data_IF_704342339003
#
_entry.id   IF_704342339003
#
_cell.length_a   1.000
_cell.length_b   1.000
_cell.length_c   1.000
_cell.angle_alpha   90.00
_cell.angle_beta   90.00
_cell.angle_gamma   90.00
#
_symmetry.space_group_name_H-M   'P 1'
#
loop_
_entity.id
_entity.type
_entity.pdbx_description
1 polymer ?
#
# COMPACT_ATOMS: atom_id res chain seq x y z
N UNK A 1 47.79 40.03 -14.49
CA UNK A 1 47.21 39.72 -13.37
C UNK A 1 46.19 39.70 -13.41
N UNK A 2 45.88 38.21 -13.33
CA UNK A 2 44.59 37.38 -13.82
C UNK A 2 43.12 38.16 -13.00
N UNK A 3 42.44 38.20 -13.84
CA UNK A 3 40.86 38.24 -13.89
C UNK A 3 39.64 36.90 -13.12
N UNK A 4 39.51 37.23 -12.07
CA UNK A 4 38.30 36.13 -11.29
C UNK A 4 37.81 34.80 -12.32
N UNK A 5 37.99 33.90 -12.69
CA UNK A 5 37.14 32.29 -12.74
C UNK A 5 36.13 32.57 -11.17
N UNK A 6 34.62 33.05 -12.02
CA UNK A 6 33.88 33.03 -11.16
C UNK A 6 32.95 32.30 -11.85
N UNK A 7 32.59 30.97 -12.19
CA UNK A 7 31.56 30.14 -12.81
C UNK A 7 31.50 28.55 -12.44
N UNK A 8 31.28 28.63 -11.50
CA UNK A 8 30.85 27.30 -10.94
C UNK A 8 30.30 26.74 -9.69
N UNK A 9 29.44 27.15 -9.49
CA UNK A 9 28.38 26.84 -8.29
C UNK A 9 26.74 27.20 -8.71
N UNK A 10 26.20 26.50 -9.48
CA UNK A 10 24.89 25.99 -9.95
C UNK A 10 24.64 24.28 -9.63
N UNK A 11 25.54 23.29 -9.81
CA UNK A 11 25.14 22.15 -9.87
C UNK A 11 25.07 21.27 -8.83
N UNK A 12 24.44 21.89 -7.18
CA UNK A 12 24.63 21.26 -6.48
C UNK A 12 23.05 20.79 -6.08
N UNK A 13 22.41 21.13 -6.10
CA UNK A 13 20.25 20.90 -5.95
C UNK A 13 20.37 19.98 -7.00
N UNK A 14 20.85 20.15 -8.39
CA UNK A 14 20.46 19.11 -9.35
C UNK A 14 20.83 17.56 -9.15
N UNK A 15 22.30 17.50 -8.64
CA UNK A 15 22.97 16.35 -8.03
C UNK A 15 21.76 15.29 -6.89
N UNK A 16 21.74 15.98 -6.50
CA UNK A 16 20.21 15.27 -4.69
C UNK A 16 19.39 15.22 -5.31
N UNK A 17 18.12 16.12 -6.51
CA UNK A 17 17.19 15.71 -6.77
C UNK A 17 17.63 14.34 -7.64
N UNK A 18 18.65 14.19 -8.99
CA UNK A 18 18.80 12.99 -9.98
C UNK A 18 19.07 11.79 -9.03
N UNK A 19 19.63 11.34 -7.81
CA UNK A 19 19.97 10.61 -6.79
C UNK A 19 18.95 10.20 -6.26
N UNK A 20 17.81 11.12 -5.69
CA UNK A 20 16.55 10.97 -4.87
C UNK A 20 15.79 10.56 -6.23
N UNK A 21 15.62 10.21 -7.54
CA UNK A 21 14.36 9.96 -8.54
C UNK A 21 15.31 8.71 -8.81
N UNK A 22 16.44 8.76 -8.87
CA UNK A 22 17.25 7.58 -9.43
C UNK A 22 16.87 6.23 -8.20
N UNK A 23 17.17 7.06 -6.77
CA UNK A 23 16.98 5.78 -5.75
C UNK A 23 15.56 5.74 -5.62
N UNK A 24 14.27 6.48 -6.39
CA UNK A 24 12.84 6.27 -6.43
C UNK A 24 12.90 4.82 -7.21
N UNK A 25 13.14 5.22 -8.69
CA UNK A 25 13.29 4.39 -10.02
C UNK A 25 14.03 3.31 -9.61
N UNK A 26 15.50 3.02 -9.05
CA UNK A 26 15.89 1.46 -8.94
C UNK A 26 15.09 0.77 -7.61
N UNK A 27 14.65 1.74 -6.63
CA UNK A 27 14.36 0.99 -5.42
C UNK A 27 12.13 0.45 -6.01
N UNK A 28 11.79 0.77 -7.48
CA UNK A 28 10.52 0.41 -7.99
C UNK A 28 10.98 -1.10 -8.74
N UNK A 29 12.10 -0.89 -9.47
CA UNK A 29 12.81 -1.88 -10.26
C UNK A 29 12.83 -3.31 -9.67
N UNK A 30 13.47 -3.39 -8.15
CA UNK A 30 14.04 -4.51 -7.85
C UNK A 30 12.88 -4.44 -6.50
N UNK A 31 11.90 -3.68 -6.45
CA UNK A 31 10.46 -4.31 -5.39
C UNK A 31 9.56 -5.60 -6.03
N UNK A 32 9.81 -5.65 -7.63
CA UNK A 32 9.73 -6.64 -8.13
C UNK A 32 10.73 -7.69 -8.43
N UNK A 33 11.74 -8.15 -7.79
CA UNK A 33 12.46 -8.66 -7.52
C UNK A 33 13.36 -9.61 -6.33
N UNK A 34 12.60 -10.61 -6.28
CA UNK A 34 12.59 -11.10 -4.91
C UNK A 34 14.10 -11.59 -4.11
N UNK A 35 15.40 -11.07 -4.49
CA UNK A 35 16.73 -11.64 -4.60
C UNK A 35 17.15 -10.65 -3.34
N UNK A 36 17.50 -11.28 -2.05
CA UNK A 36 17.93 -10.77 -0.97
C UNK A 36 19.09 -10.13 -0.93
N UNK A 37 20.38 -10.85 -1.85
CA UNK A 37 21.10 -9.67 -2.06
C UNK A 37 20.95 -8.58 -2.56
N UNK A 38 20.05 -8.77 -3.46
CA UNK A 38 20.03 -7.23 -4.42
C UNK A 38 19.44 -5.91 -2.88
N UNK A 39 18.34 -6.26 -2.35
CA UNK A 39 17.80 -5.25 -1.41
C UNK A 39 18.86 -5.03 -0.14
N UNK A 40 19.41 -6.00 0.11
CA UNK A 40 20.61 -5.85 0.51
C UNK A 40 21.70 -4.85 0.69
N UNK A 41 22.14 -4.83 -1.05
CA UNK A 41 23.03 -3.46 -1.65
C UNK A 41 22.26 -2.19 -2.02
N UNK A 42 21.00 -2.26 -1.98
CA UNK A 42 20.05 -1.43 -2.15
C UNK A 42 20.04 -0.32 -0.60
N UNK A 43 20.02 -1.09 0.14
CA UNK A 43 19.78 -0.78 1.44
C UNK A 43 21.20 0.11 1.93
N UNK A 44 22.44 -0.34 1.85
CA UNK A 44 23.95 0.12 2.05
C UNK A 44 23.39 1.54 1.45
N UNK A 45 23.67 1.71 -0.21
CA UNK A 45 23.29 2.83 -0.85
C UNK A 45 22.71 4.02 -0.03
N UNK A 46 21.27 3.33 -0.17
CA UNK A 46 20.40 4.38 0.34
C UNK A 46 20.48 5.17 2.08
N UNK A 47 21.55 3.79 3.25
CA UNK A 47 22.05 4.25 4.32
C UNK A 47 23.33 5.52 3.87
N UNK A 48 23.77 5.06 3.14
CA UNK A 48 24.97 5.83 2.52
C UNK A 48 24.42 7.05 2.38
N UNK A 49 23.73 7.34 1.35
CA UNK A 49 22.96 8.58 0.73
C UNK A 49 22.55 9.12 1.98
N UNK A 50 21.56 8.83 3.18
CA UNK A 50 21.32 9.29 4.00
C UNK A 50 22.37 10.49 4.93
N UNK A 51 23.14 8.86 5.16
CA UNK A 51 24.31 9.64 5.86
C UNK A 51 25.44 10.87 4.94
N UNK A 52 25.54 10.16 3.48
CA UNK A 52 26.51 11.61 3.27
C UNK A 52 25.56 12.65 3.28
N UNK A 53 24.30 12.54 2.72
CA UNK A 53 23.40 14.01 3.05
C UNK A 53 22.89 14.48 4.33
N UNK A 54 23.17 13.86 4.84
CA UNK A 54 23.25 14.40 6.72
C UNK A 54 24.44 15.02 6.97
N UNK A 55 25.66 14.83 6.62
CA UNK A 55 26.65 15.34 6.29
C UNK A 55 26.54 16.96 5.64
N UNK A 56 26.28 16.66 4.30
CA UNK A 56 25.99 17.99 3.64
C UNK A 56 25.25 18.87 4.21
N UNK A 57 23.82 18.54 4.44
CA UNK A 57 23.22 19.61 5.75
C UNK A 57 24.06 19.76 7.25
N UNK A 58 24.79 19.07 7.64
CA UNK A 58 25.58 19.66 8.66
C UNK A 58 26.67 20.78 8.69
N UNK A 59 27.35 20.21 7.23
CA UNK A 59 28.29 21.20 6.96
C UNK A 59 27.85 22.13 6.27
N UNK A 60 26.65 22.56 5.84
CA UNK A 60 26.09 23.93 5.46
C UNK A 60 25.30 24.91 6.44
N UNK A 61 25.57 24.51 8.08
CA UNK A 61 25.18 24.82 9.06
C UNK A 61 23.65 25.35 8.91
N UNK A 62 22.91 23.73 8.52
CA UNK A 62 21.24 24.27 8.50
C UNK A 62 20.89 25.94 7.76
N UNK A 63 21.54 26.33 6.96
CA UNK A 63 21.04 27.58 5.80
C UNK A 63 20.18 27.31 4.98
N UNK A 64 20.27 26.10 4.61
CA UNK A 64 19.30 25.63 3.46
C UNK A 64 18.28 24.52 3.71
N UNK A 65 17.34 25.20 4.06
CA UNK A 65 15.91 24.22 4.03
C UNK A 65 15.62 23.41 3.54
N UNK A 66 15.65 23.39 2.16
CA UNK A 66 15.83 22.33 1.22
C UNK A 66 16.46 21.36 1.10
N UNK A 67 17.45 21.56 1.42
CA UNK A 67 18.18 20.12 2.25
C UNK A 67 17.92 19.54 3.29
N UNK A 68 17.54 20.26 4.15
CA UNK A 68 16.85 19.58 5.52
C UNK A 68 15.81 19.01 5.23
N UNK A 69 14.92 19.14 3.96
CA UNK A 69 13.42 18.97 3.75
C UNK A 69 13.60 17.40 3.19
N UNK A 70 14.65 17.62 1.95
CA UNK A 70 15.08 16.66 1.10
C UNK A 70 15.62 15.20 2.26
N UNK A 71 16.48 15.59 3.19
CA UNK A 71 16.89 14.39 3.98
C UNK A 71 15.51 13.99 5.10
N UNK A 72 14.53 14.81 5.15
CA UNK A 72 13.61 14.30 5.97
C UNK A 72 12.42 13.60 5.23
N UNK A 73 11.96 13.81 3.71
CA UNK A 73 11.47 13.12 3.03
C UNK A 73 12.27 11.56 2.52
N UNK A 74 13.94 11.41 2.46
CA UNK A 74 14.33 10.38 2.13
C UNK A 74 14.10 9.68 3.20
N UNK A 75 14.68 10.13 4.69
CA UNK A 75 14.46 9.27 5.47
C UNK A 75 12.56 8.71 6.04
N UNK A 76 12.03 9.73 5.57
CA UNK A 76 10.54 8.70 5.75
C UNK A 76 9.79 8.14 4.52
N UNK A 77 10.78 7.70 3.25
CA UNK A 77 10.58 6.87 2.49
C UNK A 77 11.40 5.84 2.46
N UNK A 78 12.87 5.71 2.68
CA UNK A 78 13.66 4.66 2.10
C UNK A 78 13.09 4.17 3.39
N UNK A 79 13.55 4.22 4.75
CA UNK A 79 13.36 3.53 5.51
C UNK A 79 12.20 2.28 5.59
N UNK A 80 10.46 2.92 5.31
CA UNK A 80 9.31 1.99 4.78
C UNK A 80 9.72 1.06 4.07
N UNK A 81 10.32 1.35 2.78
CA UNK A 81 10.65 0.63 1.71
C UNK A 81 11.60 -0.53 2.18
N UNK A 82 12.59 -0.22 2.67
CA UNK A 82 13.46 -1.37 3.12
C UNK A 82 12.61 -2.47 4.04
N UNK A 83 11.98 -1.95 4.99
CA UNK A 83 10.89 -2.31 6.43
C UNK A 83 10.70 -3.81 5.34
N UNK A 84 9.73 -3.02 4.15
CA UNK A 84 8.63 -3.43 3.69
C UNK A 84 9.08 -4.76 2.86
N UNK A 85 10.43 -4.20 2.25
CA UNK A 85 11.39 -5.24 1.10
C UNK A 85 11.76 -6.40 1.98
N UNK A 86 12.62 -6.28 3.50
CA UNK A 86 12.45 -7.43 4.04
C UNK A 86 11.44 -8.22 4.74
N UNK A 87 10.02 -7.40 5.32
CA UNK A 87 9.25 -8.35 5.57
C UNK A 87 8.52 -8.82 4.12
N UNK A 88 8.92 -8.86 2.98
CA UNK A 88 8.11 -9.47 2.18
C UNK A 88 9.34 -10.58 1.74
N UNK A 89 10.32 -10.42 1.76
CA UNK A 89 11.43 -11.66 1.42
C UNK A 89 10.91 -12.89 3.07
N UNK A 90 10.34 -11.86 4.49
CA UNK A 90 10.44 -13.15 5.49
C UNK A 90 10.10 -12.62 6.33
N UNK A 91 8.95 -12.90 6.98
CA UNK A 91 7.77 -12.18 7.44
C UNK A 91 8.21 -12.27 9.51
N UNK A 92 9.05 -13.57 9.39
CA UNK A 92 9.30 -13.92 10.72
C UNK A 92 10.59 -12.88 11.14
N UNK A 93 10.55 -12.42 10.10
CA UNK A 93 11.94 -10.89 10.41
C UNK A 93 11.20 -10.26 11.50
N UNK A 94 9.89 -10.11 11.96
CA UNK A 94 8.78 -9.42 12.27
C UNK A 94 7.92 -9.54 13.45
N UNK A 95 7.85 -9.37 14.61
CA UNK A 95 6.63 -9.37 15.76
C UNK A 95 5.62 -8.75 15.88
N UNK A 96 4.47 -9.15 16.05
CA UNK A 96 3.08 -8.61 15.95
C UNK A 96 2.72 -8.72 17.54
N UNK A 97 1.69 -7.30 17.60
CA UNK A 97 0.80 -7.20 19.16
C UNK A 97 -0.43 -8.09 18.90
N UNK A 98 -0.09 -8.32 20.18
CA UNK A 98 -1.73 -9.43 20.15
C UNK A 98 -3.01 -8.64 19.63
N UNK A 99 -2.97 -7.53 19.84
CA UNK A 99 -4.43 -6.55 20.01
C UNK A 99 -4.51 -6.33 18.37
N UNK A 100 -2.90 -5.95 17.79
CA UNK A 100 -3.27 -5.78 16.24
C UNK A 100 -4.02 -7.12 15.73
N UNK A 101 -3.00 -7.99 15.54
CA UNK A 101 -3.54 -9.16 15.42
C UNK A 101 -5.09 -9.38 15.34
N UNK A 102 -5.72 -9.26 16.37
CA UNK A 102 -7.26 -9.45 17.17
C UNK A 102 -7.90 -8.54 15.98
N UNK A 103 -7.69 -7.08 15.62
CA UNK A 103 -8.31 -6.12 15.16
C UNK A 103 -8.16 -6.55 13.74
N UNK A 104 -7.27 -7.69 13.36
CA UNK A 104 -7.22 -7.61 11.59
C UNK A 104 -7.96 -8.65 11.42
N UNK A 105 -8.07 -10.08 12.08
CA UNK A 105 -8.82 -10.98 12.37
C UNK A 105 -10.37 -10.46 12.33
N UNK A 106 -11.11 -9.72 13.58
CA UNK A 106 -12.04 -8.88 13.39
C UNK A 106 -12.29 -8.45 11.99
N UNK A 107 -12.08 -7.79 11.14
CA UNK A 107 -11.86 -7.18 10.05
C UNK A 107 -11.74 -7.94 8.70
N UNK A 108 -11.20 -8.81 8.53
CA UNK A 108 -10.74 -9.98 8.02
C UNK A 108 -12.83 -11.15 8.00
N UNK A 109 -13.23 -10.73 9.16
CA UNK A 109 -14.32 -11.76 9.94
C UNK A 109 -15.28 -10.95 9.13
N UNK A 110 -15.34 -9.82 9.35
CA UNK A 110 -16.47 -9.08 9.06
C UNK A 110 -16.66 -8.66 7.31
N UNK A 111 -15.14 -9.52 7.09
CA UNK A 111 -15.52 -9.40 5.11
C UNK A 111 -16.34 -10.61 4.84
N UNK A 112 -16.47 -11.51 5.74
CA UNK A 112 -16.44 -13.03 5.19
C UNK A 112 -17.78 -12.98 5.41
N UNK A 113 -18.12 -12.20 6.29
CA UNK A 113 -19.92 -12.07 6.52
C UNK A 113 -20.71 -11.45 4.94
N UNK A 114 -19.64 -11.20 3.86
CA UNK A 114 -20.20 -10.90 2.96
C UNK A 114 -20.70 -12.34 1.81
N UNK A 115 -20.02 -13.38 2.45
CA UNK A 115 -19.77 -14.21 1.81
C UNK A 115 -20.68 -15.99 2.52
N UNK A 116 -21.94 -15.19 3.33
CA UNK A 116 -22.82 -16.15 4.03
C UNK A 116 -23.63 -16.73 2.44
N UNK A 117 -23.89 -16.27 1.11
CA UNK A 117 -23.88 -16.99 -0.40
C UNK A 117 -23.07 -18.24 -0.63
N UNK A 118 -22.08 -18.32 0.05
CA UNK A 118 -21.08 -19.35 -0.78
C UNK A 118 -21.37 -20.44 -0.87
N UNK A 119 -22.35 -21.04 -0.31
CA UNK A 119 -22.85 -22.61 -0.72
C UNK A 119 -23.74 -22.67 -1.77
N UNK A 120 -24.75 -21.55 -1.89
CA UNK A 120 -25.40 -21.19 -3.38
C UNK A 120 -24.92 -20.93 -4.00
N UNK A 121 -23.72 -20.85 -4.56
CA UNK A 121 -22.73 -19.89 -5.28
C UNK A 121 -22.08 -21.29 -5.80
N UNK A 122 -21.82 -22.21 -5.38
CA UNK A 122 -21.35 -23.56 -5.12
C UNK A 122 -22.34 -24.28 -5.81
N UNK A 123 -23.25 -24.60 -5.58
CA UNK A 123 -24.48 -25.14 -5.81
C UNK A 123 -24.74 -24.57 -7.40
N UNK A 124 -25.04 -23.23 -7.62
CA UNK A 124 -24.90 -22.86 -8.83
C UNK A 124 -23.89 -22.92 -9.79
N UNK A 125 -22.64 -23.25 -9.84
CA UNK A 125 -21.54 -23.62 -10.50
C UNK A 125 -21.60 -25.30 -10.49
N UNK A 126 -21.85 -26.30 -9.52
CA UNK A 126 -22.25 -27.91 -9.69
C UNK A 126 -23.60 -28.07 -10.76
N UNK A 127 -24.47 -27.23 -10.29
CA UNK A 127 -25.30 -27.73 -11.36
C UNK A 127 -24.89 -27.17 -12.77
N UNK A 128 -24.00 -26.87 -13.40
CA UNK A 128 -24.08 -26.32 -14.45
C UNK A 128 -22.98 -27.53 -15.39
N UNK A 129 -24.56 -28.07 -16.23
CA UNK A 129 -24.42 -28.73 -17.07
C UNK A 129 -25.02 -27.69 -18.97
N UNK A 130 -25.44 -26.67 -18.33
CA UNK A 130 -25.64 -25.68 -19.57
C UNK A 130 -25.07 -24.49 -19.61
N UNK A 131 -24.90 -24.05 -21.08
CA UNK A 131 -24.08 -23.34 -21.61
C UNK A 131 -24.22 -21.94 -21.06
N UNK A 132 -25.54 -21.30 -20.50
CA UNK A 132 -26.20 -19.81 -19.98
C UNK A 132 -25.46 -19.63 -19.12
N UNK A 133 -24.81 -20.42 -18.26
CA UNK A 133 -23.73 -19.86 -17.46
C UNK A 133 -22.33 -19.69 -18.00
N UNK A 134 -22.09 -19.89 -18.68
CA UNK A 134 -20.90 -19.81 -19.92
C UNK A 134 -21.08 -18.66 -20.98
N UNK A 135 -21.74 -17.59 -20.70
CA UNK A 135 -22.27 -16.82 -21.44
C UNK A 135 -21.81 -15.14 -20.44
N UNK A 136 -21.39 -14.10 -21.60
CA UNK A 136 -20.74 -13.03 -20.98
C UNK A 136 -22.69 -12.63 -20.84
N UNK A 137 -23.21 -11.89 -19.38
CA UNK A 137 -24.32 -11.11 -19.59
C UNK A 137 -23.76 -9.63 -20.38
N UNK A 138 -24.54 -9.55 -21.06
CA UNK A 138 -24.85 -8.25 -22.46
C UNK A 138 -25.14 -6.80 -21.54
N UNK A 139 -25.13 -5.95 -21.86
CA UNK A 139 -25.80 -4.46 -21.16
C UNK A 139 -27.09 -4.47 -21.00
N UNK A 140 -27.87 -5.45 -22.73
CA UNK A 140 -29.30 -5.41 -23.19
C UNK A 140 -29.78 -6.14 -22.04
N UNK A 141 -29.26 -6.93 -21.23
CA UNK A 141 -30.14 -7.67 -20.26
C UNK A 141 -30.21 -7.03 -18.67
N UNK A 142 -29.55 -6.02 -18.66
CA UNK A 142 -29.88 -5.08 -17.37
C UNK A 142 -31.23 -4.90 -17.23
N UNK A 143 -31.99 -5.13 -16.25
CA UNK A 143 -33.35 -5.36 -15.93
C UNK A 143 -34.16 -6.71 -16.02
N UNK A 144 -33.39 -7.48 -16.75
CA UNK A 144 -33.92 -8.94 -16.92
C UNK A 144 -34.20 -9.99 -15.45
N UNK A 145 -34.47 -10.66 -15.89
CA UNK A 145 -34.66 -11.83 -14.87
C UNK A 145 -34.63 -12.89 -15.90
N UNK A 146 -33.38 -13.88 -15.33
CA UNK A 146 -32.91 -15.32 -16.36
C UNK A 146 -33.15 -15.94 -15.57
N UNK A 147 -34.07 -17.12 -15.87
CA UNK A 147 -34.92 -18.15 -15.07
C UNK A 147 -33.21 -19.44 -15.07
N UNK A 148 -32.86 -19.95 -14.13
CA UNK A 148 -32.37 -21.32 -14.52
C UNK A 148 -32.48 -22.22 -13.40
N UNK A 149 -33.18 -23.40 -13.80
CA UNK A 149 -33.30 -24.35 -12.81
C UNK A 149 -34.53 -24.34 -11.56
N UNK A 150 -34.25 -24.21 -10.65
CA UNK A 150 -34.52 -23.44 -8.95
C UNK A 150 -34.40 -22.16 -8.58
N UNK A 151 -33.25 -21.31 -9.69
CA UNK A 151 -33.41 -20.15 -9.87
C UNK A 151 -33.56 -18.85 -10.51
N UNK A 152 -34.26 -17.44 -9.76
CA UNK A 152 -33.88 -16.52 -10.85
C UNK A 152 -33.14 -15.64 -10.70
N UNK A 153 -32.26 -14.95 -11.61
CA UNK A 153 -31.51 -14.05 -11.33
C UNK A 153 -31.63 -13.05 -12.28
N UNK A 154 -31.35 -11.92 -11.49
CA UNK A 154 -31.95 -10.58 -11.31
C UNK A 154 -30.72 -9.87 -11.86
N UNK A 155 -30.39 -9.61 -13.25
CA UNK A 155 -29.58 -8.68 -13.32
C UNK A 155 -30.02 -6.98 -13.17
N UNK A 156 -29.39 -6.28 -12.52
CA UNK A 156 -28.82 -4.76 -12.36
C UNK A 156 -27.48 -4.27 -12.41
N UNK A 157 -27.64 -2.85 -12.58
CA UNK A 157 -26.69 -1.90 -12.82
C UNK A 157 -26.28 -1.79 -11.54
N UNK A 158 -24.82 -1.63 -11.20
CA UNK A 158 -24.09 -1.78 -10.04
C UNK A 158 -24.03 0.07 -10.14
N UNK A 159 -24.85 0.36 -8.98
CA UNK A 159 -23.89 1.90 -8.76
C UNK A 159 -22.87 1.69 -7.69
N UNK A 160 -22.20 2.62 -8.11
CA UNK A 160 -20.75 3.14 -7.57
C UNK A 160 -19.49 2.43 -7.53
N UNK A 161 -18.67 2.24 -9.17
CA UNK A 161 -17.93 1.92 -8.91
C UNK A 161 -16.80 3.06 -9.07
N UNK A 162 -16.00 3.43 -8.20
CA UNK A 162 -15.11 3.99 -8.31
C UNK A 162 -14.16 3.78 -9.72
N UNK A 163 -14.22 4.77 -10.51
CA UNK A 163 -14.30 5.09 -11.70
C UNK A 163 -13.02 5.15 -11.57
N UNK A 164 -12.08 3.85 -12.85
CA UNK A 164 -10.09 4.16 -13.00
C UNK A 164 -10.14 4.98 -13.83
N UNK A 165 -9.59 5.77 -13.62
CA UNK A 165 -9.10 7.21 -14.78
C UNK A 165 -8.90 7.08 -15.80
N UNK A 166 -9.17 7.09 -17.07
CA UNK A 166 -8.68 6.77 -18.40
C UNK A 166 -9.55 5.75 -19.20
N UNK A 167 -10.53 5.17 -18.93
CA UNK A 167 -11.25 3.97 -19.53
C UNK A 167 -12.50 4.56 -20.26
N UNK A 168 -13.14 4.08 -21.68
CA UNK A 168 -14.17 5.21 -22.14
C UNK A 168 -15.28 4.54 -21.45
N UNK A 169 -16.50 5.89 -21.31
CA UNK A 169 -17.94 5.11 -20.99
C UNK A 169 -18.19 3.94 -21.36
N UNK A 170 -18.10 3.31 -22.51
CA UNK A 170 -18.89 2.04 -23.24
C UNK A 170 -19.01 1.07 -22.88
N UNK A 171 -17.72 0.82 -21.82
CA UNK A 171 -17.36 -0.85 -21.69
C UNK A 171 -17.28 -1.05 -20.68
N UNK A 172 -17.38 -0.49 -19.23
CA UNK A 172 -17.34 -0.86 -18.24
C UNK A 172 -18.19 -1.07 -17.31
N UNK A 173 -19.23 -1.06 -17.19
CA UNK A 173 -20.55 -1.53 -16.66
C UNK A 173 -20.18 -2.55 -15.59
N UNK A 174 -20.00 -2.68 -14.48
CA UNK A 174 -20.21 -3.82 -13.58
C UNK A 174 -21.67 -3.85 -13.24
N UNK A 175 -22.02 -5.06 -13.39
CA UNK A 175 -23.69 -5.82 -13.04
C UNK A 175 -23.58 -6.69 -11.78
N UNK A 176 -24.67 -6.24 -11.06
CA UNK A 176 -24.80 -7.09 -9.73
C UNK A 176 -25.99 -8.08 -10.17
N UNK A 177 -25.70 -9.56 -10.18
CA UNK A 177 -26.59 -10.65 -10.31
C UNK A 177 -27.21 -11.08 -8.90
N UNK A 178 -28.40 -10.82 -8.85
CA UNK A 178 -28.84 -11.01 -7.51
C UNK A 178 -29.97 -12.56 -7.45
N UNK A 179 -29.04 -13.66 -7.13
CA UNK A 179 -29.96 -15.09 -6.87
C UNK A 179 -30.95 -14.92 -5.92
N UNK A 180 -32.26 -15.47 -6.19
CA UNK A 180 -33.57 -16.00 -5.81
C UNK A 180 -33.71 -17.27 -5.64
N UNK A 181 -34.72 -17.93 -5.30
CA UNK A 181 -35.31 -19.13 -5.28
C UNK A 181 -36.50 -18.75 -6.37
N UNK A 182 -36.92 -19.29 -7.10
CA UNK A 182 -38.10 -19.75 -8.07
C UNK A 182 -39.61 -19.56 -7.40
N UNK A 183 -39.75 -20.17 -6.15
CA UNK A 183 -40.68 -20.13 -5.04
C UNK A 183 -40.64 -19.06 -4.24
N UNK A 184 -39.69 -18.00 -4.17
CA UNK A 184 -39.36 -17.16 -3.36
C UNK A 184 -38.72 -15.56 -3.75
N UNK A 185 -39.52 -15.14 -4.92
CA UNK A 185 -37.91 -14.50 -6.06
C UNK A 185 -37.89 -13.19 -4.95
N UNK A 186 -39.04 -12.78 -4.29
CA UNK A 186 -38.44 -11.46 -3.34
C UNK A 186 -37.27 -11.49 -2.47
N UNK A 187 -37.02 -12.99 -2.23
CA UNK A 187 -35.88 -13.42 -0.97
C UNK A 187 -34.90 -13.64 -1.77
N UNK A 188 -33.88 -12.44 -1.42
CA UNK A 188 -32.60 -13.11 -2.22
C UNK A 188 -31.69 -13.51 -1.01
N UNK A 189 -31.15 -14.70 -2.15
CA UNK A 189 -30.11 -15.31 -1.38
C UNK A 189 -28.60 -15.49 -1.66
N UNK A 190 -28.00 -14.91 -2.46
CA UNK A 190 -26.99 -14.65 -3.04
C UNK A 190 -27.27 -13.16 -3.95
N UNK A 191 -25.64 -13.34 -4.35
CA UNK A 191 -25.32 -11.78 -4.94
C UNK A 191 -23.92 -11.95 -5.53
N UNK A 192 -23.19 -12.10 -6.48
CA UNK A 192 -22.27 -11.79 -7.32
C UNK A 192 -22.34 -10.51 -8.51
N UNK A 193 -20.74 -10.03 -8.58
CA UNK A 193 -20.50 -8.86 -9.50
C UNK A 193 -19.92 -9.57 -11.08
N UNK A 194 -20.45 -9.04 -11.94
CA UNK A 194 -19.99 -9.16 -13.16
C UNK A 194 -19.45 -7.81 -13.84
N UNK A 195 -17.95 -7.87 -14.71
CA UNK A 195 -17.85 -6.76 -15.27
C UNK A 195 -17.75 -6.65 -16.80
N UNK A 196 -16.68 -7.57 -16.98
CA UNK A 196 -16.91 -8.31 -18.46
C UNK A 196 -16.10 -9.55 -18.12
N UNK A 197 -16.52 -11.05 -17.45
CA UNK A 197 -16.72 -11.83 -17.38
C UNK A 197 -18.25 -12.77 -17.52
N UNK A 198 -17.76 -14.33 -17.12
CA UNK A 198 -18.81 -14.88 -17.73
C UNK A 198 -19.25 -15.00 -16.48
N UNK A 199 -20.67 -15.75 -16.24
CA UNK A 199 -21.11 -15.77 -14.86
C UNK A 199 -20.48 -16.62 -13.94
N UNK A 200 -19.78 -17.73 -14.71
CA UNK A 200 -19.34 -18.94 -13.95
C UNK A 200 -17.68 -18.31 -13.48
N UNK A 201 -17.21 -17.08 -14.73
CA UNK A 201 -15.62 -16.42 -14.05
C UNK A 201 -15.97 -15.51 -13.08
N UNK A 202 -17.18 -15.43 -12.92
CA UNK A 202 -17.95 -14.18 -11.66
C UNK A 202 -17.90 -15.15 -10.48
N UNK A 203 -18.53 -16.30 -10.36
CA UNK A 203 -18.92 -17.01 -9.20
C UNK A 203 -17.14 -17.57 -8.90
N UNK A 204 -16.55 -17.93 -9.81
CA UNK A 204 -15.23 -18.72 -9.39
C UNK A 204 -14.62 -17.84 -8.72
N UNK A 205 -14.23 -16.35 -9.10
CA UNK A 205 -13.55 -15.10 -8.33
C UNK A 205 -14.07 -14.75 -7.34
N UNK A 206 -15.49 -14.67 -7.09
CA UNK A 206 -15.96 -14.64 -5.77
C UNK A 206 -15.56 -15.65 -4.70
N UNK A 207 -15.93 -16.81 -5.10
CA UNK A 207 -15.30 -18.25 -4.08
C UNK A 207 -13.81 -18.06 -3.84
N UNK A 208 -13.07 -17.57 -5.30
CA UNK A 208 -11.48 -17.70 -5.08
C UNK A 208 -11.24 -16.66 -3.78
N UNK A 209 -12.16 -15.35 -3.38
CA UNK A 209 -12.11 -14.14 -2.72
C UNK A 209 -12.17 -14.72 -1.46
N UNK A 210 -13.16 -15.36 -1.45
CA UNK A 210 -13.54 -16.22 -0.33
C UNK A 210 -12.25 -16.71 0.59
N UNK A 211 -11.93 -17.88 -0.28
CA UNK A 211 -11.16 -18.68 0.36
C UNK A 211 -9.84 -17.91 0.85
N UNK A 212 -9.08 -17.07 -0.35
CA UNK A 212 -8.22 -15.99 0.07
C UNK A 212 -7.95 -15.18 1.85
N UNK A 213 -9.91 -15.15 1.70
CA UNK A 213 -9.83 -14.45 2.80
C UNK A 213 -9.71 -15.40 4.26
N UNK A 214 -10.17 -16.68 3.98
CA UNK A 214 -10.12 -17.41 4.92
C UNK A 214 -8.67 -17.76 5.63
N UNK A 215 -7.61 -18.28 4.65
CA UNK A 215 -6.20 -18.16 4.46
C UNK A 215 -5.88 -17.20 5.02
N UNK A 216 -6.27 -15.80 5.22
CA UNK A 216 -6.18 -14.53 6.10
C UNK A 216 -6.59 -14.55 7.10
N UNK A 217 -7.38 -15.11 7.49
CA UNK A 217 -8.29 -15.12 8.91
C UNK A 217 -7.67 -15.88 9.52
N UNK A 218 -7.00 -17.68 9.23
CA UNK A 218 -6.27 -18.17 9.58
C UNK A 218 -4.81 -17.77 10.07
N UNK A 219 -4.03 -17.04 9.24
CA UNK A 219 -2.75 -15.97 8.75
C UNK A 219 -2.84 -14.47 9.09
N UNK A 220 -3.35 -14.08 10.22
CA UNK A 220 -3.81 -12.65 10.01
C UNK A 220 -2.42 -11.90 9.84
N UNK A 221 -1.18 -12.52 9.81
CA UNK A 221 0.35 -11.83 10.06
C UNK A 221 0.37 -11.62 8.11
N UNK A 222 -0.43 -12.47 6.99
CA UNK A 222 -0.01 -11.93 5.90
C UNK A 222 -0.87 -11.01 5.40
N UNK A 223 -2.21 -10.49 5.93
CA UNK A 223 -2.71 -9.40 5.48
C UNK A 223 -2.27 -8.11 6.32
N UNK A 224 -0.95 -7.68 6.67
CA UNK A 224 0.13 -6.55 6.60
C UNK A 224 0.63 -6.22 5.71
N UNK A 225 -0.12 -4.75 5.76
CA UNK A 225 -0.17 -3.74 4.59
C UNK A 225 1.59 -2.59 4.98
N UNK A 226 1.60 -2.49 3.41
CA UNK A 226 3.07 -1.93 3.44
C UNK A 226 2.59 -0.31 4.22
N UNK A 227 1.59 0.09 4.46
CA UNK A 227 1.03 1.22 5.61
C UNK A 227 0.99 0.98 6.64
N UNK A 228 0.88 -0.23 7.05
CA UNK A 228 1.29 -0.76 8.45
C UNK A 228 2.43 -0.49 8.93
N UNK A 229 3.39 -1.19 7.71
CA UNK A 229 5.34 -0.88 8.54
C UNK A 229 5.68 0.59 8.41
N UNK A 230 4.64 1.24 7.34
CA UNK A 230 5.23 2.92 7.28
C UNK A 230 5.05 3.61 8.26
N UNK A 231 3.71 3.66 8.58
CA UNK A 231 3.54 4.26 10.11
C UNK A 231 4.21 4.19 10.98
N UNK A 232 4.61 2.53 11.44
CA UNK A 232 5.36 2.59 12.47
C UNK A 232 6.90 2.79 11.91
N UNK A 233 7.18 2.58 10.92
CA UNK A 233 8.69 3.47 10.79
C UNK A 233 8.47 4.73 11.10
N UNK A 234 7.51 5.49 10.92
CA UNK A 234 7.50 7.07 10.74
C UNK A 234 7.56 7.23 12.45
N UNK A 235 6.55 6.51 13.28
CA UNK A 235 6.18 6.87 14.78
C UNK A 235 7.70 6.44 15.19
N UNK A 236 8.64 5.98 14.82
CA UNK A 236 9.63 5.61 15.79
C UNK A 236 9.24 4.48 16.58
N UNK A 237 8.87 3.45 16.39
CA UNK A 237 8.14 2.31 16.72
C UNK A 237 7.77 1.98 18.36
N UNK A 238 7.75 3.60 19.00
CA UNK A 238 7.52 3.50 20.73
C UNK A 238 6.26 3.62 21.09
N UNK A 239 5.56 3.12 19.84
CA UNK A 239 3.91 2.50 19.84
C UNK A 239 3.71 1.20 19.29
N UNK A 240 4.60 0.63 18.86
CA UNK A 240 4.25 0.41 17.24
C UNK A 240 3.65 -1.64 17.91
N UNK A 241 2.73 -1.83 16.61
CA UNK A 241 2.09 -3.31 16.46
C UNK A 241 2.95 -4.08 15.70
N UNK A 242 3.87 -3.24 15.39
CA UNK A 242 4.56 -4.38 14.31
C UNK A 242 6.32 -4.23 14.63
N UNK A 243 7.14 -5.48 15.19
CA UNK A 243 8.61 -5.00 16.00
C UNK A 243 9.84 -5.60 15.14
N UNK A 244 10.76 -5.31 14.60
CA UNK A 244 11.69 -6.07 14.31
C UNK A 244 12.33 -6.68 14.89
N UNK A 245 12.51 -8.09 14.67
CA UNK A 245 13.39 -8.98 15.28
C UNK A 245 14.39 -9.17 14.80
N UNK A 246 14.43 -9.25 13.64
CA UNK A 246 15.75 -10.01 12.81
C UNK A 246 17.15 -8.88 13.04
N UNK A 247 18.23 -9.13 13.23
CA UNK A 247 19.68 -8.28 13.59
C UNK A 247 19.51 -7.46 12.17
N UNK A 248 19.34 -7.54 11.16
CA UNK A 248 19.18 -6.63 9.90
C UNK A 248 17.89 -5.96 10.13
N UNK A 249 16.80 -6.24 10.06
CA UNK A 249 15.73 -5.20 10.63
C UNK A 249 16.10 -4.44 11.77
N UNK A 250 16.58 -4.90 13.42
CA UNK A 250 16.90 -4.19 13.84
C UNK A 250 18.18 -3.06 13.80
N UNK A 251 18.76 -3.58 12.86
CA UNK A 251 19.87 -2.43 12.78
C UNK A 251 19.59 -1.54 11.88
N UNK A 252 18.97 -1.28 10.73
CA UNK A 252 17.91 -0.54 10.17
C UNK A 252 17.26 0.33 11.33
N UNK A 253 16.71 0.04 12.14
CA UNK A 253 15.73 0.45 13.15
C UNK A 253 17.04 1.22 14.30
N UNK A 254 18.14 1.24 14.00
CA UNK A 254 18.99 2.09 14.74
C UNK A 254 19.17 2.84 14.21
N UNK A 255 19.56 2.85 13.00
CA UNK A 255 19.47 3.67 11.81
C UNK A 255 18.83 5.00 11.66
N UNK A 256 17.57 4.22 11.55
CA UNK A 256 16.19 5.50 11.39
C UNK A 256 16.45 6.06 12.27
N UNK A 257 16.58 5.70 13.48
CA UNK A 257 15.92 6.19 15.28
C UNK A 257 17.61 7.14 15.02
N UNK A 258 18.29 7.26 15.01
CA UNK A 258 19.79 7.57 14.88
C UNK A 258 19.42 9.13 13.51
N UNK A 259 18.68 8.77 12.28
CA UNK A 259 18.37 9.54 11.47
C UNK A 259 17.12 10.57 11.92
N UNK A 260 16.36 10.29 12.82
CA UNK A 260 15.07 11.00 13.43
C UNK A 260 15.53 12.02 14.57
N UNK A 261 16.72 11.41 15.28
CA UNK A 261 17.03 12.52 16.19
C UNK A 261 17.90 13.17 15.56
N UNK A 262 19.09 12.85 14.57
CA UNK A 262 19.77 14.07 13.57
C UNK A 262 18.95 15.38 13.15
N UNK A 263 17.40 14.65 12.11
CA UNK A 263 16.02 15.67 12.08
C UNK A 263 15.44 16.44 13.11
N UNK A 264 14.84 15.79 14.47
CA UNK A 264 14.68 16.53 14.91
C UNK A 264 16.03 17.39 16.37
N UNK A 265 17.25 17.44 16.43
CA UNK A 265 17.74 18.32 16.58
C UNK A 265 18.32 19.68 15.58
N UNK A 266 18.41 18.68 14.28
CA UNK A 266 18.18 20.21 13.43
C UNK A 266 16.83 21.06 13.41
N UNK A 267 15.89 20.70 13.59
CA UNK A 267 14.58 21.30 13.89
C UNK A 267 14.73 22.30 15.11
N UNK A 268 14.48 21.51 16.20
CA UNK A 268 15.49 22.05 17.18
C UNK A 268 15.71 23.57 17.53
N UNK A 269 17.12 23.30 16.74
CA UNK A 269 18.41 24.57 16.00
C UNK A 269 17.63 25.67 14.99
N UNK A 270 16.58 25.22 14.34
CA UNK A 270 16.13 25.87 13.54
C UNK A 270 15.07 26.90 14.04
N UNK A 271 14.26 26.54 15.33
CA UNK A 271 13.45 27.16 16.46
C UNK A 271 14.28 28.02 16.99
N UNK A 272 14.78 27.14 17.38
CA UNK A 272 15.62 28.32 18.14
C UNK A 272 16.46 29.66 17.71
N UNK A 273 17.08 29.53 16.95
CA UNK A 273 17.55 30.23 15.74
C UNK A 273 16.15 31.20 15.71
N UNK A 274 15.17 30.72 14.96
CA UNK A 274 14.09 31.70 14.83
C UNK A 274 13.43 32.41 16.17
N UNK A 275 13.85 31.89 17.26
CA UNK A 275 12.99 32.56 18.47
C UNK A 275 13.96 33.85 18.83
N UNK A 276 15.84 33.75 18.80
CA UNK A 276 16.77 34.57 18.90
C UNK A 276 16.63 35.62 17.96
N UNK A 277 16.19 35.42 17.09
CA UNK A 277 15.71 36.45 16.00
C UNK A 277 14.23 37.49 15.95
N UNK A 278 13.17 36.29 16.71
CA UNK A 278 11.87 37.43 17.29
C UNK A 278 12.80 38.40 18.41
N UNK A 279 13.72 37.89 19.23
CA UNK A 279 13.47 39.25 20.38
C UNK A 279 14.37 40.07 19.88
N UNK A 280 15.78 39.97 19.04
CA UNK A 280 16.08 41.06 18.89
C UNK A 280 15.47 42.04 17.88
N UNK A 281 14.43 41.73 17.46
CA UNK A 281 13.15 42.53 16.45
C UNK A 281 12.45 42.96 17.49
N UNK A 282 12.50 42.87 18.66
CA UNK A 282 11.82 43.73 19.89
C UNK A 282 12.73 44.77 20.58
N UNK A 283 13.75 45.17 20.40
CA UNK A 283 14.85 46.00 20.93
C UNK A 283 15.17 46.97 19.88
N UNK A 284 14.38 46.98 18.92
CA UNK A 284 14.37 48.30 17.94
C UNK A 284 13.61 49.04 17.76
#
# INVERSE_FOLDING_TARGET
MTKKRKKCKKYGNDTGFILSVCAVIILKYFANDNDSNAINILFLLAVFGVITYGYLVYKSRYKNLSKLYTLVVLISFIFPIIHFSIFKNDRNNYSYSEEYLRYQTRLIGQKLQNFDDYNILEDLLEINKNDTLNHRIENSQIGSNLIFEDFNLKVRRQKNLARPLGKDHNGYEAKTILISHIKKPNKIIGEFNIIDETMVSAVKKKLRQRKELLDLYENPIDNVRFKDLWLECTTGFLLSNVRPISSMAQLIQIFQIFSLFIVATMIGNIISSTKKLMITRKNT
#
